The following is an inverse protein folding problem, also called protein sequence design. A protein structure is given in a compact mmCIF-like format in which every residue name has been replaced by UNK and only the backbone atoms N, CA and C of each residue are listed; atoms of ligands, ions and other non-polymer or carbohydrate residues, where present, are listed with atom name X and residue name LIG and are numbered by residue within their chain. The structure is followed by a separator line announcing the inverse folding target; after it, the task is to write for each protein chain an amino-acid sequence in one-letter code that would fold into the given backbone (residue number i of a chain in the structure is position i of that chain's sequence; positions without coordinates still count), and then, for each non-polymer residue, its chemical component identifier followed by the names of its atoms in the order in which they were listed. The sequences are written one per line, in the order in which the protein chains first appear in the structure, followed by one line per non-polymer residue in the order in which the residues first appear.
data_IF_325463896361
#
_entry.id   IF_325463896361
#
_cell.length_a   1.000
_cell.length_b   1.000
_cell.length_c   1.000
_cell.angle_alpha   90.00
_cell.angle_beta   90.00
_cell.angle_gamma   90.00
#
_symmetry.space_group_name_H-M   'P 1'
#
loop_
_entity.id
_entity.type
_entity.pdbx_description
1 polymer ?
#
# COMPACT_ATOMS: atom_id res chain seq x y z
N UNK A 1 4.90 14.32 8.31
CA UNK A 1 3.23 14.65 8.21
C UNK A 1 3.15 12.72 7.90
N UNK A 2 2.05 12.31 8.50
CA UNK A 2 1.69 10.99 8.66
C UNK A 2 0.56 10.69 7.24
N UNK A 3 -0.13 9.92 7.72
CA UNK A 3 -1.37 9.79 6.96
C UNK A 3 -2.62 10.85 6.74
N UNK A 4 -3.12 10.96 5.73
CA UNK A 4 -4.67 11.96 5.65
C UNK A 4 -5.72 11.03 6.34
N UNK A 5 -5.80 10.46 5.32
CA UNK A 5 -7.09 9.18 4.75
C UNK A 5 -6.47 7.78 4.71
N UNK A 6 -6.16 7.36 5.93
CA UNK A 6 -5.28 5.76 5.85
C UNK A 6 -6.55 4.53 5.87
N UNK A 7 -6.12 4.07 4.36
CA UNK A 7 -6.97 3.18 3.46
C UNK A 7 -6.44 1.71 3.16
N UNK A 8 -6.55 0.96 1.89
CA UNK A 8 -6.34 -0.23 1.55
C UNK A 8 -4.83 -0.61 2.25
N UNK A 9 -5.00 -1.62 2.88
CA UNK A 9 -3.86 -2.39 3.26
C UNK A 9 -3.57 -3.65 2.93
N UNK A 10 -2.75 -4.66 2.67
CA UNK A 10 -2.40 -5.52 1.90
C UNK A 10 -0.56 -6.04 1.82
N UNK A 11 -0.23 -7.35 1.92
CA UNK A 11 0.72 -7.95 1.95
C UNK A 11 1.15 -9.18 0.32
N UNK A 12 2.42 -8.91 0.55
CA UNK A 12 2.53 -9.63 -0.92
C UNK A 12 2.57 -11.32 -0.38
N UNK A 13 2.10 -12.31 -1.62
CA UNK A 13 2.21 -13.19 -1.54
C UNK A 13 2.96 -14.13 -0.15
N UNK A 14 4.24 -13.74 -0.06
CA UNK A 14 5.72 -14.08 0.51
C UNK A 14 5.40 -13.43 1.94
N UNK A 15 4.68 -12.48 2.22
CA UNK A 15 4.52 -11.69 3.38
C UNK A 15 5.51 -10.77 3.54
N UNK A 16 6.45 -10.34 2.80
CA UNK A 16 7.84 -9.84 2.87
C UNK A 16 7.47 -8.20 2.58
N UNK A 17 6.60 -8.16 1.99
CA UNK A 17 6.12 -6.37 1.73
C UNK A 17 4.64 -6.08 1.95
N UNK A 18 4.39 -5.11 2.88
CA UNK A 18 3.59 -4.24 2.90
C UNK A 18 3.22 -3.06 1.98
N UNK A 19 1.59 -3.07 1.93
CA UNK A 19 1.10 -1.76 0.98
C UNK A 19 0.03 -1.28 1.46
N UNK A 20 -0.12 -0.05 1.61
CA UNK A 20 -0.78 1.20 2.71
C UNK A 20 -1.01 2.10 1.71
N UNK A 21 -2.03 2.65 1.62
CA UNK A 21 -2.74 3.45 0.65
C UNK A 21 -3.02 5.21 1.43
N UNK A 22 -3.08 6.19 1.11
CA UNK A 22 -3.84 7.57 1.26
C UNK A 22 -4.59 7.93 0.77
N UNK A 23 -5.79 8.00 0.70
CA UNK A 23 -6.83 8.29 -0.22
C UNK A 23 -6.67 9.58 -0.52
N UNK A 24 -5.89 10.53 0.25
CA UNK A 24 -5.77 12.14 0.34
C UNK A 24 -4.49 12.21 -0.14
N UNK A 25 -3.49 11.49 0.25
CA UNK A 25 -2.16 11.38 -0.06
C UNK A 25 -2.04 11.55 -1.53
N UNK A 26 -2.77 11.20 -2.64
CA UNK A 26 -3.15 10.13 -3.30
C UNK A 26 -2.03 9.55 -4.03
N UNK A 27 -1.72 8.79 -2.74
CA UNK A 27 -0.29 7.13 -3.44
C UNK A 27 -0.91 5.75 -2.63
N UNK A 28 0.10 5.07 -3.05
CA UNK A 28 0.29 3.59 -2.26
C UNK A 28 1.73 3.91 -1.89
N UNK A 29 2.05 3.57 -1.13
CA UNK A 29 3.71 2.81 -0.12
C UNK A 29 3.69 1.62 -0.09
N UNK A 30 4.88 1.34 -0.17
CA UNK A 30 5.33 -0.06 -0.12
C UNK A 30 6.25 -0.14 1.05
N UNK A 31 6.38 -1.18 2.26
CA UNK A 31 7.66 -1.14 3.52
C UNK A 31 8.40 -2.71 3.23
N UNK A 32 9.09 -3.05 3.71
CA UNK A 32 9.96 -3.52 3.98
C UNK A 32 8.72 -4.12 5.28
N UNK A 33 8.46 -5.68 5.66
CA UNK A 33 7.51 -6.15 6.52
C UNK A 33 8.17 -7.19 7.20
N UNK A 34 8.76 -7.48 8.47
CA UNK A 34 9.03 -8.71 9.00
C UNK A 34 7.63 -9.87 9.47
N UNK A 35 6.88 -10.22 9.26
CA UNK A 35 5.90 -11.09 9.60
C UNK A 35 5.90 -11.62 10.94
N UNK A 36 7.11 -11.81 11.15
CA UNK A 36 7.45 -13.30 12.89
C UNK A 36 7.15 -11.98 13.89
N UNK A 37 7.81 -10.14 13.16
CA UNK A 37 7.70 -9.17 14.43
C UNK A 37 6.55 -8.02 14.26
N UNK A 38 6.03 -8.47 13.76
CA UNK A 38 5.04 -6.82 13.36
C UNK A 38 5.91 -6.02 12.64
N UNK A 39 7.34 -5.75 12.63
CA UNK A 39 8.27 -4.79 12.52
C UNK A 39 8.16 -3.95 10.43
N UNK A 40 8.14 -3.26 10.58
CA UNK A 40 7.84 -2.56 9.03
C UNK A 40 9.30 -1.26 9.26
N UNK A 41 9.91 -1.70 7.68
CA UNK A 41 11.14 -0.50 7.66
C UNK A 41 10.84 -0.51 6.19
N UNK A 42 12.00 0.74 5.44
CA UNK A 42 12.22 0.81 4.09
C UNK A 42 10.69 1.39 3.11
N UNK A 43 10.44 2.15 3.54
CA UNK A 43 9.07 3.10 2.91
C UNK A 43 9.49 3.37 1.71
N UNK A 44 9.12 2.80 0.96
CA UNK A 44 9.12 3.47 -0.62
C UNK A 44 7.50 3.67 -1.12
N UNK A 45 7.91 4.68 -1.87
CA UNK A 45 6.34 4.95 -3.01
C UNK A 45 6.33 4.26 -3.89
N UNK A 46 5.38 3.60 -3.50
CA UNK A 46 5.08 2.36 -4.87
C UNK A 46 4.20 3.08 -6.29
N UNK A 47 3.25 3.84 -5.77
CA UNK A 47 2.50 4.47 -6.74
C UNK A 47 2.33 5.84 -6.07
N UNK A 48 2.21 6.55 -7.02
CA UNK A 48 1.75 8.10 -7.25
C UNK A 48 0.61 8.16 -8.10
N UNK A 49 -0.60 9.04 -7.69
CA UNK A 49 -1.81 9.09 -8.33
C UNK A 49 -2.03 10.33 -8.11
N UNK A 50 -3.28 10.52 -9.20
CA UNK A 50 -3.70 11.76 -9.15
C UNK A 50 -5.67 11.22 -9.49
N UNK A 51 -6.29 12.86 -9.68
CA UNK A 51 -7.54 12.74 -10.02
C UNK A 51 -7.84 11.96 -10.90
N UNK A 52 -7.19 11.95 -11.99
CA UNK A 52 -7.01 11.29 -13.42
C UNK A 52 -6.87 9.69 -13.70
N UNK A 53 -5.95 8.94 -12.62
CA UNK A 53 -5.93 7.84 -12.96
C UNK A 53 -6.79 7.26 -11.73
N UNK A 54 -7.82 8.43 -10.68
CA UNK A 54 -7.75 7.68 -9.33
C UNK A 54 -7.55 7.84 -8.30
N UNK A 55 -8.41 7.67 -6.87
CA UNK A 55 -7.57 8.28 -5.58
C UNK A 55 -8.32 6.36 -4.39
N UNK A 56 -6.77 6.09 -4.28
CA UNK A 56 -6.30 4.84 -3.55
C UNK A 56 -7.61 4.54 -2.36
N UNK A 57 -8.49 3.77 -2.55
CA UNK A 57 -9.40 3.48 -1.35
C UNK A 57 -8.39 2.34 -0.82
N UNK A 58 -9.61 0.88 -0.59
CA UNK A 58 -8.94 -0.33 0.22
C UNK A 58 -8.23 -0.92 -1.37
N UNK A 59 -7.47 -2.08 -0.99
CA UNK A 59 -6.70 -2.58 -1.80
C UNK A 59 -6.16 -4.65 -1.25
N UNK A 60 -5.81 -5.06 -2.54
CA UNK A 60 -5.92 -6.04 -1.92
C UNK A 60 -4.59 -6.54 -2.77
N UNK A 61 -3.84 -7.86 -2.60
CA UNK A 61 -2.32 -8.26 -3.47
C UNK A 61 -2.95 -9.84 -4.04
N UNK A 62 -2.50 -9.94 -5.19
CA UNK A 62 -3.09 -11.36 -5.82
C UNK A 62 -1.98 -12.40 -5.94
N UNK A 63 -2.41 -13.64 -6.02
CA UNK A 63 -1.53 -14.93 -5.92
C UNK A 63 -0.26 -14.49 -6.89
N UNK A 64 -0.21 -13.63 -8.02
CA UNK A 64 0.72 -13.80 -9.04
C UNK A 64 2.14 -12.32 -7.97
N UNK A 65 1.27 -11.78 -6.85
CA UNK A 65 1.90 -10.75 -6.21
C UNK A 65 1.46 -8.97 -6.99
N UNK A 66 0.44 -9.06 -7.48
CA UNK A 66 0.16 -7.49 -8.35
C UNK A 66 -0.95 -7.33 -7.26
N UNK A 67 -0.45 -5.47 -6.93
CA UNK A 67 -1.53 -5.02 -5.89
C UNK A 67 -2.41 -4.46 -7.03
N UNK A 68 -3.93 -4.83 -6.62
CA UNK A 68 -5.03 -4.24 -6.64
C UNK A 68 -5.58 -3.18 -6.17
N UNK A 69 -6.25 -2.01 -6.52
CA UNK A 69 -6.88 -1.22 -6.07
C UNK A 69 -7.69 -0.76 -6.22
N UNK A 70 -9.03 -0.03 -5.44
CA UNK A 70 -10.07 0.65 -5.79
C UNK A 70 -9.77 1.89 -5.71
N UNK A 71 -10.81 2.48 -6.74
CA UNK A 71 -11.04 4.15 -6.40
C UNK A 71 -10.14 4.62 -8.07
#
# INVERSE_FOLDING_TARGET
TGFKISNGLAWSPDGAKMYHSDSRGPWVNRWDFDAKTGAIGNCERYLDLDDTLGRPDGGAVDMEGCYWSAG
#
